data_IF_364422466016
#
_entry.id   IF_364422466016
#
_cell.length_a   1.000
_cell.length_b   1.000
_cell.length_c   1.000
_cell.angle_alpha   90.00
_cell.angle_beta   90.00
_cell.angle_gamma   90.00
#
_symmetry.space_group_name_H-M   'P 1'
#
loop_
_entity.id
_entity.type
_entity.pdbx_description
1 polymer ?
#
# COMPACT_ATOMS: atom_id res chain seq x y z
N UNK A 1 -5.42 -11.47 7.07
CA UNK A 1 -4.17 -12.00 6.50
C UNK A 1 -3.68 -10.01 6.22
N UNK A 2 -2.59 -9.78 6.74
CA UNK A 2 -2.36 -8.31 6.43
C UNK A 2 -0.57 -8.60 5.31
N UNK A 3 -0.41 -7.77 4.31
CA UNK A 3 0.47 -7.14 3.31
C UNK A 3 1.85 -6.19 4.26
N UNK A 4 2.79 -6.45 4.39
CA UNK A 4 3.72 -4.91 4.54
C UNK A 4 4.17 -4.68 3.22
N UNK A 5 4.13 -5.21 2.05
CA UNK A 5 4.45 -4.28 1.09
C UNK A 5 3.51 -3.54 0.53
N UNK A 6 4.23 -2.26 0.52
CA UNK A 6 4.01 -1.13 -0.20
C UNK A 6 4.69 -0.59 -0.80
N UNK A 7 4.51 -0.50 -2.09
CA UNK A 7 4.83 -0.09 -3.51
C UNK A 7 5.01 1.32 -3.62
N UNK A 8 5.64 1.97 -4.81
CA UNK A 8 5.69 3.00 -4.91
C UNK A 8 4.61 3.77 -5.32
N UNK A 9 3.69 5.13 -4.86
CA UNK A 9 2.67 5.74 -4.65
C UNK A 9 2.02 5.75 -6.55
N UNK A 10 0.58 5.71 -6.66
CA UNK A 10 0.77 5.53 -8.04
C UNK A 10 -1.02 5.90 -7.77
N UNK A 11 -1.49 6.54 -8.99
CA UNK A 11 -3.18 6.94 -9.22
C UNK A 11 -3.64 5.43 -8.68
N UNK A 12 -4.85 5.40 -8.60
CA UNK A 12 -6.05 4.32 -8.71
C UNK A 12 -5.97 4.20 -10.23
N UNK A 13 -6.35 4.81 -11.19
CA UNK A 13 -5.82 4.86 -12.78
C UNK A 13 -5.00 3.73 -12.93
N UNK A 14 -3.52 3.90 -12.54
CA UNK A 14 -2.85 3.44 -12.49
C UNK A 14 -2.94 1.82 -11.83
N UNK A 15 -2.99 1.46 -10.80
CA UNK A 15 -4.03 0.31 -10.02
C UNK A 15 -4.92 -0.20 -10.78
N UNK A 16 -5.55 -0.35 -11.21
CA UNK A 16 -6.40 -0.70 -12.84
C UNK A 16 -6.05 -1.20 -13.89
N UNK A 17 -4.90 0.10 -14.81
CA UNK A 17 -4.16 -0.40 -15.88
C UNK A 17 -3.23 -1.80 -15.24
N UNK A 18 -2.04 -1.70 -14.18
CA UNK A 18 -1.41 -2.74 -13.74
C UNK A 18 -2.60 -4.44 -13.66
N UNK A 19 -3.57 -3.90 -13.07
CA UNK A 19 -4.56 -5.33 -12.95
C UNK A 19 -4.70 -5.60 -14.47
N UNK A 20 -5.19 -5.19 -15.48
CA UNK A 20 -5.82 -5.37 -16.60
C UNK A 20 -4.23 -5.86 -17.18
N UNK A 21 -2.78 -5.61 -17.13
CA UNK A 21 -1.83 -6.00 -17.65
C UNK A 21 -2.00 -7.52 -17.30
N UNK A 22 -2.32 -8.44 -16.00
CA UNK A 22 -2.40 -9.49 -15.85
C UNK A 22 -2.98 -10.57 -16.46
N UNK A 23 -3.03 -11.80 -16.26
CA UNK A 23 -3.93 -12.66 -16.92
C UNK A 23 -5.14 -13.13 -15.88
N UNK A 24 -6.42 -13.41 -17.05
CA UNK A 24 -7.81 -13.75 -16.05
C UNK A 24 -7.31 -15.16 -15.78
N UNK A 25 -6.88 -16.02 -16.32
CA UNK A 25 -6.71 -17.66 -16.07
C UNK A 25 -5.03 -17.93 -15.77
N UNK A 26 -4.77 -18.86 -14.73
CA UNK A 26 -3.11 -18.76 -14.51
C UNK A 26 -2.99 -19.95 -15.47
N UNK A 27 -1.60 -19.60 -16.30
CA UNK A 27 -1.10 -20.47 -17.59
C UNK A 27 0.49 -20.40 -17.08
N UNK A 28 0.77 -21.91 -17.84
CA UNK A 28 2.45 -21.94 -17.34
C UNK A 28 3.22 -21.63 -17.89
N UNK A 29 3.03 -20.53 -18.79
CA UNK A 29 3.69 -19.78 -19.44
C UNK A 29 3.87 -18.15 -19.07
N UNK A 30 2.94 -17.76 -17.98
CA UNK A 30 2.38 -16.30 -17.47
C UNK A 30 3.94 -16.03 -16.55
N UNK A 31 4.73 -14.86 -17.13
CA UNK A 31 5.56 -14.40 -16.07
C UNK A 31 5.01 -12.83 -15.96
N UNK A 32 4.24 -12.90 -14.98
CA UNK A 32 3.51 -11.87 -14.56
C UNK A 32 4.15 -10.50 -14.48
N UNK A 33 5.50 -10.70 -13.72
CA UNK A 33 6.92 -9.89 -13.21
C UNK A 33 6.90 -9.38 -15.13
N UNK A 34 7.07 -9.88 -15.85
CA UNK A 34 7.78 -8.75 -17.31
C UNK A 34 6.17 -8.58 -17.94
N UNK A 35 5.13 -9.34 -17.90
CA UNK A 35 3.85 -8.28 -18.11
C UNK A 35 3.80 -6.78 -17.39
N UNK A 36 4.11 -6.39 -15.71
CA UNK A 36 4.04 -5.45 -15.35
C UNK A 36 5.19 -4.78 -15.96
N UNK A 37 5.99 -5.28 -16.37
CA UNK A 37 7.22 -4.09 -17.17
C UNK A 37 7.02 -3.76 -18.20
N UNK A 38 6.53 -4.52 -19.46
CA UNK A 38 5.82 -4.41 -20.48
C UNK A 38 4.60 -3.45 -21.12
N UNK A 39 3.78 -4.06 -19.81
CA UNK A 39 2.49 -3.33 -20.47
C UNK A 39 1.77 -2.61 -19.23
N UNK A 40 2.48 -2.00 -18.05
CA UNK A 40 2.36 -0.95 -17.13
C UNK A 40 3.63 -0.53 -16.28
N UNK A 41 4.42 -0.21 -17.41
CA UNK A 41 5.93 0.85 -17.09
C UNK A 41 5.67 0.51 -15.66
N UNK A 42 6.17 -0.86 -14.84
CA UNK A 42 7.00 -1.24 -13.87
C UNK A 42 8.21 -1.28 -13.68
N UNK A 43 9.01 -0.59 -13.18
CA UNK A 43 10.59 0.03 -13.76
C UNK A 43 11.74 -1.52 -13.26
N UNK A 44 10.97 -2.43 -12.37
CA UNK A 44 11.90 -3.49 -12.36
C UNK A 44 11.21 -4.86 -12.17
N UNK A 45 11.42 -5.88 -12.09
CA UNK A 45 11.36 -7.17 -11.54
C UNK A 45 10.99 -6.97 -9.48
N UNK A 46 11.70 -6.67 -9.36
CA UNK A 46 11.31 -7.06 -7.66
C UNK A 46 10.13 -5.33 -7.33
N UNK A 47 10.06 -4.25 -8.28
CA UNK A 47 9.03 -3.43 -8.29
C UNK A 47 7.38 -4.41 -8.74
N UNK A 48 7.83 -5.13 -9.52
CA UNK A 48 6.96 -5.73 -10.52
C UNK A 48 6.64 -6.91 -8.95
N UNK A 49 7.15 -7.61 -8.29
CA UNK A 49 7.05 -8.07 -7.41
C UNK A 49 6.18 -7.69 -6.08
N UNK A 50 7.13 -6.27 -5.76
CA UNK A 50 5.79 -5.35 -4.50
C UNK A 50 4.26 -5.23 -5.59
N UNK A 51 4.23 -4.69 -6.95
CA UNK A 51 3.15 -4.52 -6.96
C UNK A 51 2.29 -6.02 -7.20
N UNK A 52 2.24 -7.05 -7.62
CA UNK A 52 1.50 -8.26 -7.33
C UNK A 52 0.97 -8.62 -6.04
N UNK A 53 2.21 -8.23 -4.91
CA UNK A 53 1.71 -8.57 -3.42
C UNK A 53 0.39 -7.24 -3.36
N UNK A 54 1.00 -6.29 -3.52
CA UNK A 54 0.21 -5.08 -3.27
C UNK A 54 -1.53 -5.39 -3.89
N UNK A 55 -1.23 -5.75 -5.30
CA UNK A 55 -2.73 -5.76 -5.83
C UNK A 55 -3.67 -6.88 -5.27
N UNK A 56 -2.85 -8.57 -4.72
CA UNK A 56 -3.57 -9.00 -3.92
C UNK A 56 -3.59 -8.55 -2.30
N UNK A 57 -3.36 -7.75 -2.23
CA UNK A 57 -3.44 -6.62 -1.03
C UNK A 57 -4.93 -5.77 -1.15
N UNK A 58 -5.56 -5.73 -1.98
CA UNK A 58 -6.10 -4.96 -2.88
C UNK A 58 -7.23 -5.77 -3.14
N UNK A 59 -6.98 -7.48 -3.48
CA UNK A 59 -7.86 -8.00 -3.65
C UNK A 59 -8.32 -8.11 -5.24
N UNK A 60 -7.55 -7.26 -5.53
CA UNK A 60 -7.77 -7.32 -7.59
C UNK A 60 -6.61 -8.54 -7.78
N UNK A 61 -6.20 -9.86 -7.33
CA UNK A 61 -5.32 -10.45 -7.49
C UNK A 61 -5.57 -11.40 -7.01
N UNK A 62 -5.66 -13.24 -7.49
CA UNK A 62 -5.57 -14.35 -6.44
C UNK A 62 -4.48 -14.97 -7.20
N UNK A 63 -3.52 -16.02 -6.05
CA UNK A 63 -2.30 -16.56 -6.56
C UNK A 63 -2.63 -18.05 -6.21
N UNK A 64 -2.28 -18.76 -6.92
CA UNK A 64 -2.33 -20.59 -6.70
C UNK A 64 -1.60 -21.06 -7.74
N UNK A 65 -1.00 -21.76 -6.58
CA UNK A 65 0.65 -22.77 -7.61
C UNK A 65 2.06 -21.52 -7.66
N UNK A 66 1.74 -20.52 -7.15
CA UNK A 66 2.68 -19.03 -7.55
C UNK A 66 2.54 -18.71 -8.62
N UNK A 67 1.25 -18.85 -9.08
CA UNK A 67 1.43 -18.07 -10.57
C UNK A 67 0.18 -17.17 -9.92
N UNK A 68 -0.10 -16.08 -10.91
CA UNK A 68 -1.00 -14.97 -10.59
C UNK A 68 -2.31 -14.73 -11.06
N UNK A 69 -3.09 -14.42 -11.10
CA UNK A 69 -4.22 -13.94 -12.03
C UNK A 69 -5.42 -13.01 -11.26
N UNK A 70 -5.79 -12.47 -12.27
CA UNK A 70 -6.68 -11.49 -12.08
C UNK A 70 -8.18 -12.17 -11.28
N UNK A 71 -8.39 -11.56 -10.28
CA UNK A 71 -9.93 -12.04 -9.78
C UNK A 71 -11.16 -11.69 -10.28
N UNK A 72 -12.14 -12.07 -10.36
CA UNK A 72 -13.58 -11.77 -11.33
C UNK A 72 -14.34 -10.74 -10.41
N UNK A 73 -14.12 -10.17 -9.39
CA UNK A 73 -14.84 -8.89 -8.81
C UNK A 73 -13.57 -7.81 -9.39
N UNK A 74 -14.78 -7.05 -9.80
CA UNK A 74 -14.20 -6.02 -10.09
C UNK A 74 -14.63 -4.60 -9.08
N UNK A 75 -13.76 -4.62 -8.23
CA UNK A 75 -14.10 -3.86 -6.94
C UNK A 75 -14.28 -1.61 -6.95
N UNK A 76 -15.18 -1.34 -6.51
CA UNK A 76 -14.92 -0.08 -6.59
C UNK A 76 -14.07 0.64 -5.16
N UNK A 77 -14.15 1.84 -5.66
CA UNK A 77 -13.14 3.07 -5.39
C UNK A 77 -13.06 2.59 -3.33
N UNK A 78 -14.26 2.55 -3.22
CA UNK A 78 -14.00 2.44 -1.84
C UNK A 78 -13.81 0.70 -1.16
N UNK A 79 -14.35 -0.10 -2.30
CA UNK A 79 -14.04 -1.58 -1.76
C UNK A 79 -12.35 -1.76 -1.46
N UNK A 80 -11.57 -1.08 -2.39
CA UNK A 80 -10.44 -1.08 -2.76
C UNK A 80 -9.58 -0.05 -1.34
N UNK A 81 -10.31 0.89 -1.29
CA UNK A 81 -10.08 1.81 -0.35
C UNK A 81 -10.05 0.83 0.94
N UNK A 82 -10.90 0.36 1.28
CA UNK A 82 -11.89 -0.70 2.62
C UNK A 82 -10.14 -1.85 2.50
N UNK A 83 -10.39 -2.08 1.11
CA UNK A 83 -9.00 -3.46 1.35
C UNK A 83 -8.00 -2.77 1.54
N UNK A 84 -7.25 -1.69 1.02
CA UNK A 84 -5.68 -1.21 1.70
C UNK A 84 -6.02 -0.94 3.32
N UNK A 85 -7.11 -0.05 3.84
CA UNK A 85 -6.79 0.35 5.13
C UNK A 85 -6.74 -1.17 5.91
N UNK A 86 -7.83 -2.25 5.65
CA UNK A 86 -7.91 -3.71 6.51
C UNK A 86 -6.67 -4.50 5.98
N UNK A 87 -5.83 -4.71 4.85
CA UNK A 87 -5.00 -5.30 4.40
C UNK A 87 -3.82 -4.83 4.38
N UNK A 88 -3.23 -3.87 4.56
CA UNK A 88 -2.14 -3.21 4.00
C UNK A 88 -1.63 -3.14 5.49
N UNK A 89 -0.16 -3.36 5.80
CA UNK A 89 0.25 -3.04 6.99
C UNK A 89 1.52 -1.72 6.69
N UNK A 90 1.38 -0.78 7.47
CA UNK A 90 0.82 -0.48 8.54
C UNK A 90 -0.46 0.29 8.81
N UNK A 91 -1.10 0.46 7.73
CA UNK A 91 -2.44 1.45 7.52
C UNK A 91 -2.94 1.48 8.34
N UNK A 92 -3.72 1.12 8.78
CA UNK A 92 -4.78 1.18 10.23
C UNK A 92 -4.35 1.34 11.19
N UNK A 93 -2.89 1.12 11.27
CA UNK A 93 -1.96 1.83 12.52
C UNK A 93 -1.49 3.17 12.19
N UNK A 94 -1.21 3.45 11.31
CA UNK A 94 -0.64 4.68 10.72
C UNK A 94 -2.09 5.90 10.57
N UNK A 95 -3.49 5.48 10.11
CA UNK A 95 -4.18 6.30 10.34
C UNK A 95 -5.09 6.43 11.37
N UNK A 96 -4.66 5.63 12.77
CA UNK A 96 -5.22 5.76 13.71
C UNK A 96 -3.98 7.00 14.92
N UNK A 97 -2.84 6.84 14.19
CA UNK A 97 -2.31 8.13 14.82
C UNK A 97 -2.25 9.47 14.31
N UNK A 98 -2.83 9.37 12.55
CA UNK A 98 -3.35 10.69 12.23
C UNK A 98 -4.44 11.12 13.01
N UNK A 99 -5.44 10.27 13.00
CA UNK A 99 -6.62 10.43 13.69
C UNK A 99 -6.17 11.33 15.38
N UNK A 100 -5.65 10.25 15.91
CA UNK A 100 -5.20 10.80 17.86
C UNK A 100 -4.09 12.33 17.22
N UNK A 101 -3.22 12.57 16.31
CA UNK A 101 -3.07 13.66 16.55
C UNK A 101 -3.70 15.16 15.63
N UNK A 102 -4.40 14.55 15.00
CA UNK A 102 -5.60 15.66 14.78
C UNK A 102 -6.52 16.30 16.05
N UNK A 103 -6.89 15.51 16.79
CA UNK A 103 -7.98 15.50 18.21
C UNK A 103 -7.00 16.41 19.08
N UNK A 104 -5.23 16.18 18.88
CA UNK A 104 -4.43 17.07 20.09
C UNK A 104 -4.17 18.06 19.34
N UNK A 105 -4.30 18.28 18.35
CA UNK A 105 -4.16 19.62 17.38
C UNK A 105 -2.63 19.63 16.28
N UNK A 106 -2.06 18.70 16.90
CA UNK A 106 -0.47 18.11 16.29
C UNK A 106 -0.68 17.60 14.82
N UNK A 107 -1.23 17.78 14.04
CA UNK A 107 -1.61 17.39 12.75
C UNK A 107 -0.90 19.06 11.77
N UNK A 108 -0.88 19.38 11.05
CA UNK A 108 -0.51 18.11 10.05
C UNK A 108 0.77 17.68 10.48
N UNK A 109 1.05 16.17 9.97
CA UNK A 109 2.43 15.17 10.56
C UNK A 109 3.65 14.86 9.19
N UNK A 110 4.39 15.54 9.75
CA UNK A 110 5.81 15.05 8.43
C UNK A 110 5.79 13.50 8.32
N UNK A 111 6.54 12.52 7.55
CA UNK A 111 6.84 10.95 7.39
C UNK A 111 7.45 10.64 8.69
N UNK A 112 8.63 11.64 8.88
CA UNK A 112 9.25 11.30 10.32
C UNK A 112 8.32 10.91 11.61
N UNK A 113 7.68 12.50 11.94
CA UNK A 113 6.77 12.47 12.94
C UNK A 113 5.86 11.76 13.01
N UNK A 114 5.17 11.09 11.69
CA UNK A 114 4.44 9.92 11.68
C UNK A 114 5.33 8.82 12.09
N UNK A 115 6.11 8.57 11.34
CA UNK A 115 7.20 6.35 11.34
C UNK A 115 7.25 6.76 13.30
N UNK A 116 7.99 8.09 13.89
CA UNK A 116 8.20 8.04 15.24
C UNK A 116 6.97 7.37 16.07
N UNK A 117 5.39 8.24 15.75
CA UNK A 117 4.79 6.86 16.31
C UNK A 117 4.13 5.87 16.41
N UNK A 118 4.01 5.92 14.93
CA UNK A 118 3.89 4.75 14.17
C UNK A 118 5.41 3.23 14.98
N UNK A 119 6.70 3.77 15.28
CA UNK A 119 7.43 2.66 15.73
C UNK A 119 7.28 2.43 17.23
N UNK A 120 6.63 2.77 18.01
CA UNK A 120 5.97 2.70 19.36
C UNK A 120 5.34 1.37 18.83
N UNK A 121 4.64 0.99 18.18
CA UNK A 121 3.75 -0.01 17.57
C UNK A 121 4.52 -1.74 17.00
N UNK A 122 5.83 -0.83 16.43
CA UNK A 122 6.41 -1.82 16.23
C UNK A 122 6.75 -3.27 16.80
N UNK A 123 6.82 -4.08 16.86
CA UNK A 123 6.99 -5.28 17.61
C UNK A 123 8.56 -5.28 17.68
N UNK A 124 9.40 -6.46 18.99
CA UNK A 124 10.49 -6.29 18.44
C UNK A 124 11.83 -7.33 17.71
N UNK A 125 10.75 -8.18 17.16
CA UNK A 125 11.25 -9.17 16.47
C UNK A 125 11.44 -8.82 14.85
N UNK A 126 10.21 -7.61 14.72
CA UNK A 126 10.19 -7.19 13.47
C UNK A 126 11.82 -6.14 13.40
N UNK A 127 12.04 -5.61 14.49
CA UNK A 127 13.28 -4.44 14.78
C UNK A 127 14.96 -5.07 14.86
N UNK A 128 14.56 -6.56 15.21
CA UNK A 128 15.62 -7.68 15.22
C UNK A 128 15.98 -7.57 13.81
N UNK A 129 15.19 -7.86 12.38
CA UNK A 129 15.01 -8.92 11.58
C UNK A 129 15.82 -8.87 10.35
N UNK A 130 16.91 -6.89 10.51
CA UNK A 130 17.94 -6.19 9.79
C UNK A 130 18.49 -5.33 10.89
N UNK A 131 19.72 -4.88 9.99
CA UNK A 131 20.10 -3.78 10.83
C UNK A 131 19.44 -2.59 10.20
N UNK A 132 18.83 -1.88 9.37
CA UNK A 132 18.65 -1.26 8.55
C UNK A 132 16.57 -0.92 8.61
N UNK A 133 16.09 -1.48 10.01
CA UNK A 133 14.97 -1.57 10.27
C UNK A 133 14.10 -0.52 10.23
N UNK A 134 15.11 0.69 10.48
CA UNK A 134 14.20 1.68 10.55
C UNK A 134 14.13 2.63 9.44
N UNK A 135 15.22 2.62 9.06
CA UNK A 135 14.87 2.93 6.88
C UNK A 135 13.78 2.62 6.58
N UNK A 136 13.99 1.14 6.59
CA UNK A 136 13.19 0.32 5.85
C UNK A 136 11.68 0.93 6.35
N UNK A 137 11.16 1.08 7.52
CA UNK A 137 10.00 1.59 8.02
C UNK A 137 9.36 2.86 7.64
N UNK A 138 10.82 3.71 7.49
CA UNK A 138 10.51 5.20 7.65
C UNK A 138 9.68 5.39 6.14
N UNK A 139 10.66 4.64 5.09
CA UNK A 139 10.32 4.22 3.56
C UNK A 139 8.63 3.72 3.73
N UNK A 140 8.57 2.98 4.25
CA UNK A 140 6.75 2.08 4.51
C UNK A 140 5.94 3.15 5.00
N UNK A 141 6.11 3.76 5.64
CA UNK A 141 5.71 4.95 6.54
C UNK A 141 5.02 6.08 5.87
N UNK A 142 6.51 6.59 4.79
CA UNK A 142 6.27 7.70 3.88
C UNK A 142 5.19 7.32 2.63
N UNK A 143 5.45 6.30 1.90
CA UNK A 143 4.41 5.40 1.08
C UNK A 143 3.37 5.20 1.55
N UNK A 144 2.58 4.19 2.85
CA UNK A 144 1.93 4.21 3.19
C UNK A 144 0.86 5.94 3.16
N UNK A 145 1.92 7.03 4.00
CA UNK A 145 1.19 8.23 3.48
C UNK A 145 0.68 8.33 2.28
N UNK A 146 1.60 8.52 1.52
CA UNK A 146 1.24 8.79 0.45
C UNK A 146 0.27 8.23 -0.59
N UNK A 147 -0.03 6.93 -0.31
CA UNK A 147 -1.09 6.07 -0.24
C UNK A 147 -2.22 6.05 -0.01
N UNK A 148 -2.18 6.83 1.41
CA UNK A 148 -3.20 7.28 2.02
C UNK A 148 -4.48 8.44 1.57
N UNK A 149 -3.38 9.39 1.16
CA UNK A 149 -3.32 9.88 0.12
C UNK A 149 -4.38 9.95 -1.22
N UNK A 150 -3.97 8.84 -1.57
CA UNK A 150 -4.42 8.51 -2.78
C UNK A 150 -5.46 8.02 -2.99
N UNK A 151 -5.94 7.24 -1.88
CA UNK A 151 -7.27 6.55 -1.21
C UNK A 151 -8.20 7.20 -0.65
N UNK A 152 -7.64 8.78 -0.60
CA UNK A 152 -8.67 9.56 0.15
C UNK A 152 -8.81 9.43 2.17
N UNK A 153 -8.18 8.61 2.92
CA UNK A 153 -8.09 8.87 3.93
C UNK A 153 -7.17 9.84 4.50
N UNK A 154 -6.35 10.39 3.31
CA UNK A 154 -5.42 11.57 4.52
C UNK A 154 -5.13 12.79 3.11
N UNK A 155 -5.11 13.72 3.57
CA UNK A 155 -4.75 15.23 2.87
C UNK A 155 -3.53 15.12 3.16
N UNK A 156 -2.61 15.79 2.11
CA UNK A 156 -1.46 16.91 2.21
C UNK A 156 -1.49 17.65 2.41
N UNK A 157 -0.88 18.66 3.47
CA UNK A 157 -0.92 19.83 4.27
C UNK A 157 0.11 20.26 4.11
N UNK A 158 0.72 21.54 3.17
CA UNK A 158 2.34 21.41 3.31
C UNK A 158 2.97 20.39 3.11
N UNK A 159 3.94 20.24 3.90
CA UNK A 159 5.29 18.68 3.75
C UNK A 159 4.59 17.67 4.91
N UNK A 160 3.21 17.82 5.26
CA UNK A 160 2.75 16.74 5.94
C UNK A 160 1.27 16.54 5.89
N UNK A 161 0.93 15.42 6.53
CA UNK A 161 -0.69 14.82 6.24
C UNK A 161 -1.46 14.77 7.66
N UNK A 162 -2.83 15.74 7.33
CA UNK A 162 -4.11 15.32 8.39
C UNK A 162 -4.66 14.16 7.48
N UNK A 163 -5.16 13.78 8.53
CA UNK A 163 -6.79 13.13 8.11
C UNK A 163 -7.22 13.73 7.05
N UNK A 164 -7.97 13.06 6.12
CA UNK A 164 -9.42 13.41 5.03
C UNK A 164 -10.51 14.21 5.68
N UNK A 165 -11.14 15.06 5.29
CA UNK A 165 -12.43 15.38 6.26
C UNK A 165 -13.42 14.94 5.75
N UNK A 166 -13.76 14.22 4.97
CA UNK A 166 -14.55 13.18 4.72
C UNK A 166 -14.33 11.76 3.85
N UNK A 167 -13.51 10.33 4.90
CA UNK A 167 -12.36 9.34 4.47
C UNK A 167 -13.38 8.20 4.19
N UNK A 168 -12.97 7.56 3.09
CA UNK A 168 -14.09 6.37 2.35
C UNK A 168 -14.34 5.56 3.30
N UNK A 169 -15.39 4.97 3.61
CA UNK A 169 -16.38 4.21 4.48
C UNK A 169 -15.27 2.76 4.40
#
# INVERSE_FOLDING_TARGET
MKFKVVPEPRSLTFVREATLALPLVPGSEDDCCARLMADADVASRDAAKEWLTFLRALGLLAESDGKYYQTRTDPDDAELARAFRERVHPVDDLLAVLDAAEESGATPLSPEAAYERVRQRVPQWERSRRTDWEDVWLTRVERALAWAETFGFAERVDDGYSPATDPPV
#
